data_IF_987863394419
#
_entry.id   IF_987863394419
#
_cell.length_a   1.000
_cell.length_b   1.000
_cell.length_c   1.000
_cell.angle_alpha   90.00
_cell.angle_beta   90.00
_cell.angle_gamma   90.00
#
_symmetry.space_group_name_H-M   'P 1'
#
loop_
_entity.id
_entity.type
_entity.pdbx_description
1 polymer ?
#
# COMPACT_ATOMS: atom_id res chain seq x y z
N UNK A 1 -2.27 1.99 22.82
CA UNK A 1 -2.58 3.87 22.90
C UNK A 1 -3.88 4.36 22.04
N UNK A 2 -4.66 5.67 22.33
CA UNK A 2 -5.25 6.42 21.98
C UNK A 2 -5.01 7.19 20.99
N UNK A 3 -5.50 6.80 19.78
CA UNK A 3 -5.36 7.27 18.34
C UNK A 3 -5.99 8.73 18.89
N UNK A 4 -5.59 10.19 18.86
CA UNK A 4 -6.20 11.24 18.38
C UNK A 4 -6.82 11.35 17.60
N UNK A 5 -7.99 11.79 17.09
CA UNK A 5 -8.26 11.97 15.52
C UNK A 5 -7.61 13.94 15.28
N UNK A 6 -6.95 14.31 15.08
CA UNK A 6 -6.81 15.88 15.01
C UNK A 6 -6.50 15.81 13.10
N UNK A 7 -7.25 16.30 12.58
CA UNK A 7 -7.46 16.58 10.79
C UNK A 7 -7.73 15.16 10.35
N UNK A 8 -8.58 14.54 9.66
CA UNK A 8 -8.86 13.64 8.80
C UNK A 8 -8.91 13.85 7.23
N UNK A 9 -8.47 15.13 6.92
CA UNK A 9 -7.63 15.35 5.77
C UNK A 9 -6.39 14.92 5.42
N UNK A 10 -5.44 16.00 6.39
CA UNK A 10 -4.17 16.29 6.33
C UNK A 10 -3.65 14.76 6.62
N UNK A 11 -4.19 13.83 7.61
CA UNK A 11 -3.78 12.63 7.85
C UNK A 11 -3.74 11.66 6.70
N UNK A 12 -4.68 11.86 5.87
CA UNK A 12 -4.85 11.02 4.61
C UNK A 12 -4.29 11.63 3.60
N UNK A 13 -4.01 12.74 3.38
CA UNK A 13 -2.82 13.51 2.25
C UNK A 13 -1.69 13.08 2.68
N UNK A 14 -0.90 13.65 3.95
CA UNK A 14 0.68 12.82 4.56
C UNK A 14 0.53 11.37 4.55
N UNK A 15 -0.29 10.17 4.63
CA UNK A 15 -0.61 8.83 4.50
C UNK A 15 -0.25 8.59 2.53
N UNK A 16 -1.09 9.43 2.14
CA UNK A 16 -0.63 8.86 0.04
C UNK A 16 0.57 9.70 -0.26
N UNK A 17 0.90 10.96 0.35
CA UNK A 17 2.72 11.70 0.06
C UNK A 17 3.72 10.07 0.40
N UNK A 18 3.46 9.86 1.39
CA UNK A 18 4.45 8.52 2.14
C UNK A 18 3.86 7.60 0.97
N UNK A 19 3.02 6.87 0.69
CA UNK A 19 2.67 5.67 -0.16
C UNK A 19 3.02 5.98 -1.36
N UNK A 20 3.24 7.44 -2.17
CA UNK A 20 3.77 7.67 -3.13
C UNK A 20 5.37 7.76 -3.45
N UNK A 21 5.67 8.04 -2.24
CA UNK A 21 7.48 8.43 -2.16
C UNK A 21 7.87 6.84 -1.90
N UNK A 22 6.96 5.97 -1.50
CA UNK A 22 7.92 4.41 -1.07
C UNK A 22 7.11 3.27 -1.54
N UNK A 23 5.88 3.28 -1.57
CA UNK A 23 5.59 2.14 -1.65
C UNK A 23 5.20 1.73 -3.42
N UNK A 24 5.07 2.85 -4.34
CA UNK A 24 5.45 2.98 -5.41
C UNK A 24 6.52 3.66 -6.24
N UNK A 25 7.67 3.53 -6.23
CA UNK A 25 8.69 4.65 -6.66
C UNK A 25 8.80 4.25 -8.16
N UNK A 26 8.81 5.25 -9.00
CA UNK A 26 9.36 5.60 -10.43
C UNK A 26 10.14 4.48 -10.85
N UNK A 27 11.01 4.02 -10.25
CA UNK A 27 11.80 3.12 -10.47
C UNK A 27 10.79 1.39 -10.86
N UNK A 28 10.05 1.16 -10.06
CA UNK A 28 9.45 0.28 -9.78
C UNK A 28 8.21 0.76 -11.08
N UNK A 29 7.45 1.93 -10.99
CA UNK A 29 6.58 1.90 -12.27
C UNK A 29 6.93 1.42 -13.58
N UNK A 30 8.35 2.15 -14.25
CA UNK A 30 9.43 2.00 -14.91
C UNK A 30 9.52 0.32 -15.66
N UNK A 31 10.46 -0.06 -14.60
CA UNK A 31 10.94 -1.75 -14.57
C UNK A 31 9.17 -2.19 -15.19
N UNK A 32 8.09 -2.27 -14.12
CA UNK A 32 6.89 -3.11 -14.63
C UNK A 32 6.58 -2.61 -15.85
N UNK A 33 5.96 -1.18 -15.73
CA UNK A 33 5.55 -1.11 -17.38
C UNK A 33 6.47 -1.38 -18.55
N UNK A 34 7.84 -1.20 -18.67
CA UNK A 34 8.64 -2.30 -19.47
C UNK A 34 7.90 -3.64 -19.78
N UNK A 35 8.50 -4.15 -18.55
CA UNK A 35 8.26 -6.05 -18.38
C UNK A 35 6.18 -6.04 -18.78
N UNK A 36 5.79 -5.55 -18.85
CA UNK A 36 4.10 -5.18 -18.92
C UNK A 36 3.96 -5.17 -20.56
N UNK A 37 4.79 -4.52 -21.37
CA UNK A 37 5.21 -3.79 -22.63
C UNK A 37 4.97 -4.95 -23.64
N UNK A 38 6.31 -5.83 -22.81
CA UNK A 38 6.57 -6.74 -23.72
C UNK A 38 5.72 -8.20 -23.49
N UNK A 39 4.62 -7.98 -22.63
CA UNK A 39 4.41 -9.17 -22.40
C UNK A 39 4.57 -10.29 -21.15
N UNK A 40 5.64 -9.50 -20.50
CA UNK A 40 6.05 -10.11 -19.20
C UNK A 40 5.27 -9.97 -18.04
N UNK A 41 4.47 -10.19 -17.84
CA UNK A 41 3.49 -10.32 -16.67
C UNK A 41 3.84 -10.37 -15.32
N UNK A 42 4.60 -11.81 -15.35
CA UNK A 42 5.27 -12.38 -14.49
C UNK A 42 6.50 -11.41 -13.97
N UNK A 43 7.29 -10.69 -14.78
CA UNK A 43 8.22 -9.67 -14.47
C UNK A 43 7.68 -8.65 -13.81
N UNK A 44 6.81 -8.03 -14.43
CA UNK A 44 6.21 -7.07 -14.29
C UNK A 44 5.21 -7.31 -12.47
N UNK A 45 4.51 -8.16 -12.20
CA UNK A 45 4.68 -8.93 -10.97
C UNK A 45 5.87 -8.56 -10.21
N UNK A 46 6.79 -9.41 -10.42
CA UNK A 46 7.74 -9.62 -9.46
C UNK A 46 8.65 -7.98 -8.99
N UNK A 47 8.51 -6.80 -10.15
CA UNK A 47 8.49 -6.07 -10.24
C UNK A 47 8.45 -4.93 -9.39
N UNK A 48 6.75 -5.37 -9.24
CA UNK A 48 6.07 -4.49 -8.35
C UNK A 48 5.73 -5.09 -6.78
N UNK A 49 6.49 -6.09 -6.66
CA UNK A 49 6.61 -6.47 -5.01
C UNK A 49 5.48 -8.06 -5.47
N UNK A 50 4.99 -8.63 -6.41
CA UNK A 50 4.41 -9.31 -6.54
C UNK A 50 4.53 -10.87 -5.95
N UNK A 51 3.95 -11.71 -5.59
CA UNK A 51 4.02 -13.29 -5.62
C UNK A 51 3.29 -14.21 -6.46
N UNK A 52 3.64 -14.89 -7.44
CA UNK A 52 3.01 -15.22 -8.73
C UNK A 52 2.72 -16.92 -8.13
N UNK A 53 1.45 -17.14 -7.97
CA UNK A 53 0.80 -18.61 -7.60
C UNK A 53 -0.43 -19.14 -8.38
N UNK A 54 -0.11 -18.68 -9.44
CA UNK A 54 -0.92 -19.35 -10.55
C UNK A 54 -0.41 -19.72 -11.36
N UNK A 55 -0.82 -21.56 -11.28
CA UNK A 55 -0.41 -22.42 -12.42
C UNK A 55 -1.31 -22.92 -13.55
N UNK A 56 -1.23 -21.66 -14.88
CA UNK A 56 -2.08 -21.81 -15.41
C UNK A 56 -1.69 -22.92 -16.09
N UNK A 57 -0.76 -24.02 -16.45
CA UNK A 57 -0.86 -25.51 -16.95
C UNK A 57 -2.22 -26.27 -16.04
N UNK A 58 -2.07 -26.21 -15.06
CA UNK A 58 -2.81 -26.67 -13.68
C UNK A 58 -4.41 -26.35 -13.72
N UNK A 59 -4.42 -25.50 -14.70
CA UNK A 59 -5.59 -24.20 -14.27
C UNK A 59 -6.24 -24.86 -15.67
N UNK A 60 -5.35 -25.33 -16.80
CA UNK A 60 -5.73 -25.71 -18.50
C UNK A 60 -6.47 -27.20 -18.13
N UNK A 61 -5.72 -27.84 -17.60
CA UNK A 61 -5.41 -29.04 -17.35
C UNK A 61 -7.00 -29.76 -16.36
N UNK A 62 -7.60 -28.91 -15.33
CA UNK A 62 -8.23 -29.34 -14.35
C UNK A 62 -9.79 -28.91 -15.04
N UNK A 63 -9.89 -27.38 -15.36
CA UNK A 63 -10.59 -26.06 -15.72
C UNK A 63 -10.67 -26.21 -17.11
N UNK A 64 -9.74 -26.44 -18.39
CA UNK A 64 -10.29 -26.48 -19.55
C UNK A 64 -9.68 -25.35 -20.24
N UNK A 65 -8.92 -25.67 -21.62
CA UNK A 65 -8.22 -23.98 -21.77
C UNK A 65 -8.80 -22.83 -22.19
N UNK A 66 -9.82 -22.65 -22.49
CA UNK A 66 -10.77 -21.28 -22.60
C UNK A 66 -10.76 -20.46 -21.32
N UNK A 67 -11.25 -21.20 -19.76
CA UNK A 67 -10.99 -20.15 -18.55
C UNK A 67 -9.18 -20.11 -18.48
N UNK A 68 -8.50 -21.22 -19.29
CA UNK A 68 -6.92 -20.72 -18.58
C UNK A 68 -6.69 -19.22 -19.89
N UNK A 69 -6.84 -19.42 -20.74
CA UNK A 69 -6.91 -18.52 -21.97
C UNK A 69 -7.65 -17.17 -21.47
N UNK A 70 -8.40 -16.95 -20.46
CA UNK A 70 -9.48 -15.67 -20.50
C UNK A 70 -8.42 -15.28 -19.30
N UNK A 71 -8.16 -16.57 -18.10
CA UNK A 71 -7.17 -15.66 -17.11
C UNK A 71 -5.35 -14.79 -17.66
N UNK A 72 -5.21 -15.62 -18.15
CA UNK A 72 -3.64 -15.17 -19.17
C UNK A 72 -4.18 -13.83 -20.08
N UNK A 73 -5.19 -13.68 -20.37
CA UNK A 73 -5.71 -12.80 -21.11
C UNK A 73 -5.59 -11.37 -20.20
N UNK A 74 -5.85 -11.36 -18.84
CA UNK A 74 -6.38 -10.71 -17.50
C UNK A 74 -4.77 -10.42 -17.23
N UNK A 75 -3.83 -11.69 -17.11
CA UNK A 75 -2.74 -11.13 -16.43
C UNK A 75 -1.81 -10.44 -17.42
N UNK A 76 -2.02 -10.57 -18.80
CA UNK A 76 -1.33 -9.79 -19.94
C UNK A 76 -1.39 -8.13 -19.94
N UNK A 77 -2.69 -8.24 -18.96
CA UNK A 77 -2.98 -6.57 -19.33
C UNK A 77 -3.07 -5.94 -17.62
N UNK A 78 -2.74 -6.98 -16.57
CA UNK A 78 -2.12 -6.42 -15.26
C UNK A 78 -1.23 -5.82 -15.29
N UNK A 79 -1.64 -4.52 -14.47
CA UNK A 79 -0.72 -2.87 -14.09
C UNK A 79 -0.15 -3.28 -12.66
N UNK A 80 0.46 -4.10 -12.15
CA UNK A 80 0.95 -4.15 -10.89
C UNK A 80 1.32 -3.19 -10.18
N UNK A 81 1.56 -2.43 -10.59
CA UNK A 81 2.65 -1.61 -9.75
C UNK A 81 1.33 -0.10 -9.30
N UNK A 82 -0.24 -0.08 -10.69
CA UNK A 82 -0.91 0.77 -10.57
C UNK A 82 -1.84 -0.42 -9.52
N UNK A 83 -1.89 -1.60 -9.42
CA UNK A 83 -2.73 -2.11 -8.30
C UNK A 83 -2.17 -1.58 -6.85
N UNK A 84 -0.91 -1.79 -6.94
CA UNK A 84 -0.22 -1.84 -5.37
C UNK A 84 -0.91 -0.53 -5.38
N UNK A 85 -0.79 0.44 -5.82
CA UNK A 85 -1.10 2.07 -5.54
C UNK A 85 -2.35 2.28 -4.95
N UNK A 86 -3.55 1.39 -5.47
CA UNK A 86 -4.54 1.62 -5.53
C UNK A 86 -5.08 0.22 -4.12
N UNK A 87 -3.96 -0.44 -3.58
CA UNK A 87 -4.32 -1.71 -2.40
C UNK A 87 -5.06 -0.67 -1.18
N UNK A 88 -5.88 -1.34 -0.28
CA UNK A 88 -5.99 -0.82 0.59
C UNK A 88 -5.16 -0.93 2.06
N UNK A 89 -4.89 0.39 2.37
CA UNK A 89 -4.03 1.09 3.46
C UNK A 89 -4.63 1.45 5.18
N UNK A 90 -3.84 1.49 5.46
CA UNK A 90 -3.68 1.72 7.27
C UNK A 90 -2.79 2.52 7.84
N UNK A 91 -3.89 3.23 8.01
CA UNK A 91 -2.86 5.04 8.52
C UNK A 91 -2.07 4.93 9.73
N UNK A 92 -1.33 5.65 10.02
CA UNK A 92 -0.99 7.04 9.59
C UNK A 92 0.04 6.97 8.31
N UNK A 93 0.76 5.32 8.76
CA UNK A 93 2.03 5.23 7.81
C UNK A 93 1.22 4.57 6.02
N UNK A 94 0.68 4.07 6.11
CA UNK A 94 0.12 4.03 4.10
C UNK A 94 0.56 2.52 4.22
N UNK A 95 0.80 1.78 4.87
CA UNK A 95 1.23 -0.19 5.10
C UNK A 95 -0.05 -0.45 4.40
N UNK A 96 0.41 -1.22 3.57
CA UNK A 96 -0.75 -2.09 3.19
C UNK A 96 -1.68 -3.12 4.39
N UNK A 97 -3.04 -2.77 4.37
CA UNK A 97 -3.94 -3.87 5.31
C UNK A 97 -3.72 -5.59 5.15
N UNK A 98 -3.00 -4.91 6.83
CA UNK A 98 -2.95 -7.22 6.52
C UNK A 98 -3.99 -8.02 6.74
N UNK A 99 -3.75 -9.25 6.18
CA UNK A 99 -4.56 -10.34 5.86
C UNK A 99 -5.78 -9.89 5.16
N UNK A 100 -5.66 -8.91 4.14
CA UNK A 100 -6.53 -9.25 2.90
C UNK A 100 -7.01 -10.58 2.12
N UNK A 101 -7.85 -10.83 1.80
CA UNK A 101 -8.18 -11.61 0.42
C UNK A 101 -9.17 -10.55 -0.84
N UNK A 102 -8.83 -10.59 -1.77
CA UNK A 102 -9.26 -9.55 -2.70
C UNK A 102 -9.51 -9.78 -3.64
N UNK A 103 -10.82 -9.80 -4.71
CA UNK A 103 -11.10 -10.14 -5.69
C UNK A 103 -10.58 -9.19 -6.95
N UNK A 104 -9.90 -9.69 -8.00
CA UNK A 104 -9.80 -8.90 -9.03
C UNK A 104 -10.36 -9.11 -10.37
N UNK A 105 -10.53 -10.47 -10.40
CA UNK A 105 -11.61 -11.25 -11.39
C UNK A 105 -12.31 -11.96 -11.54
N UNK A 106 -13.72 -12.59 -11.44
CA UNK A 106 -14.38 -13.69 -11.40
C UNK A 106 -14.58 -14.16 -12.56
N UNK A 107 -14.59 -15.45 -12.81
CA UNK A 107 -14.82 -16.40 -14.34
C UNK A 107 -15.94 -17.83 -13.83
N UNK A 108 -16.78 -17.82 -14.71
CA UNK A 108 -17.27 -19.20 -14.67
C UNK A 108 -16.26 -20.25 -15.09
N UNK A 109 -16.53 -21.20 -14.14
CA UNK A 109 -15.97 -22.56 -14.18
C UNK A 109 -16.92 -23.70 -14.47
N UNK A 110 -17.82 -24.22 -14.88
CA UNK A 110 -18.81 -24.82 -14.63
C UNK A 110 -19.87 -24.69 -13.85
N UNK A 111 -19.96 -25.71 -12.84
CA UNK A 111 -21.28 -25.00 -11.87
C UNK A 111 -20.96 -24.03 -10.96
N UNK A 112 -19.00 -23.71 -10.43
CA UNK A 112 -18.59 -23.01 -9.62
C UNK A 112 -18.21 -21.85 -10.51
N UNK A 113 -17.65 -20.55 -9.63
CA UNK A 113 -17.15 -19.56 -9.50
C UNK A 113 -15.62 -19.77 -9.05
N UNK A 114 -15.15 -19.34 -10.22
CA UNK A 114 -13.29 -19.34 -10.10
C UNK A 114 -12.91 -17.56 -10.16
N UNK A 115 -11.94 -17.04 -8.89
CA UNK A 115 -11.62 -15.71 -8.62
C UNK A 115 -10.04 -15.12 -8.52
N UNK A 116 -9.57 -14.70 -9.44
CA UNK A 116 -8.16 -14.01 -9.91
C UNK A 116 -8.45 -13.34 -8.41
N UNK A 117 -7.55 -13.38 -7.38
CA UNK A 117 -7.48 -12.69 -6.08
C UNK A 117 -5.93 -12.42 -5.87
N UNK A 118 -6.31 -11.12 -5.35
CA UNK A 118 -4.69 -10.90 -4.50
C UNK A 118 -4.75 -10.97 -2.66
N UNK A 119 -3.96 -11.29 -2.25
CA UNK A 119 -3.80 -11.37 -0.58
C UNK A 119 -2.57 -10.41 0.00
N UNK A 120 -2.57 -9.89 0.73
CA UNK A 120 -1.48 -8.99 1.89
C UNK A 120 -1.66 -10.14 2.73
N UNK A 121 -0.32 -10.93 3.56
CA UNK A 121 0.37 -11.50 4.24
C UNK A 121 -0.59 -10.86 5.85
N UNK A 122 -0.49 -11.43 6.85
CA UNK A 122 -0.84 -11.25 8.06
C UNK A 122 0.09 -9.91 8.88
N UNK A 123 -0.51 -9.53 9.44
CA UNK A 123 0.24 -8.04 9.99
C UNK A 123 1.89 -8.79 10.60
N UNK A 124 1.67 -10.21 11.10
CA UNK A 124 2.89 -10.89 11.62
C UNK A 124 3.72 -11.34 10.68
N UNK A 125 3.46 -11.22 9.29
CA UNK A 125 3.95 -11.97 7.91
C UNK A 125 4.28 -10.31 7.34
N UNK A 126 4.05 -9.35 7.50
CA UNK A 126 4.01 -8.67 6.08
C UNK A 126 5.22 -7.81 5.72
N UNK A 127 6.24 -8.25 5.87
CA UNK A 127 7.67 -7.84 5.50
C UNK A 127 7.38 -7.44 4.08
N UNK A 128 8.22 -6.36 3.87
CA UNK A 128 8.28 -5.80 2.92
C UNK A 128 7.02 -5.65 1.44
N UNK A 129 5.76 -5.44 2.50
CA UNK A 129 4.74 -5.31 1.99
C UNK A 129 4.44 -5.87 0.93
N UNK A 130 4.32 -7.38 0.79
CA UNK A 130 4.50 -8.49 -0.26
C UNK A 130 2.70 -8.61 -0.75
N UNK A 131 2.41 -8.98 -1.86
CA UNK A 131 1.64 -8.77 -2.44
C UNK A 131 1.27 -10.21 -3.21
N UNK A 132 0.68 -11.43 -2.77
CA UNK A 132 -0.21 -12.71 -3.40
C UNK A 132 -0.40 -12.62 -4.29
N UNK A 133 -0.43 -13.14 -5.80
CA UNK A 133 -1.49 -13.30 -6.98
C UNK A 133 -2.13 -14.68 -6.96
N UNK A 134 -2.78 -15.11 -7.20
CA UNK A 134 -3.77 -16.42 -7.06
C UNK A 134 -4.91 -16.62 -7.37
N UNK A 135 -5.29 -17.92 -7.55
CA UNK A 135 -6.63 -18.19 -8.28
C UNK A 135 -7.40 -18.60 -6.88
N UNK A 136 -8.85 -18.51 -6.41
CA UNK A 136 -9.33 -19.00 -5.30
C UNK A 136 -10.69 -19.55 -6.33
N UNK A 137 -10.84 -20.62 -6.01
CA UNK A 137 -11.95 -21.45 -6.12
C UNK A 137 -13.41 -21.45 -4.93
N UNK A 138 -14.24 -21.39 -5.53
CA UNK A 138 -15.42 -21.16 -4.60
C UNK A 138 -15.78 -22.96 -4.03
N UNK A 139 -15.73 -24.27 -4.78
CA UNK A 139 -15.93 -25.26 -4.39
C UNK A 139 -14.88 -25.65 -3.43
N UNK A 140 -13.61 -25.33 -3.62
CA UNK A 140 -12.34 -25.52 -3.09
C UNK A 140 -12.03 -25.20 -1.44
N UNK A 141 -12.74 -26.52 -0.28
CA UNK A 141 -12.04 -26.24 1.17
C UNK A 141 -10.51 -26.47 0.98
N UNK A 142 -9.99 -25.52 0.67
CA UNK A 142 -8.26 -25.58 0.60
C UNK A 142 -7.92 -24.95 1.78
N UNK A 143 -6.63 -25.63 2.39
CA UNK A 143 -5.71 -25.10 3.63
C UNK A 143 -5.03 -23.81 3.28
N UNK A 144 -5.51 -23.00 2.95
CA UNK A 144 -4.90 -21.66 2.94
C UNK A 144 -4.25 -21.38 3.93
N UNK A 145 -3.01 -21.70 4.46
CA UNK A 145 -2.65 -20.62 5.79
C UNK A 145 -2.91 -19.45 6.35
N UNK A 146 -3.81 -19.02 5.12
CA UNK A 146 -4.36 -17.33 5.03
C UNK A 146 -5.23 -17.31 6.18
N UNK A 147 -5.51 -16.01 6.97
CA UNK A 147 -6.31 -15.81 7.91
C UNK A 147 -7.53 -15.72 7.74
N UNK A 148 -7.80 -15.09 6.66
CA UNK A 148 -8.57 -14.45 5.86
C UNK A 148 -9.09 -15.10 4.40
N UNK A 149 -9.05 -16.49 4.49
CA UNK A 149 -9.20 -17.43 3.00
C UNK A 149 -9.71 -16.24 1.68
N UNK A 150 -11.23 -16.48 1.99
CA UNK A 150 -12.14 -16.10 1.30
C UNK A 150 -12.50 -14.72 0.93
N UNK A 151 -12.79 -14.29 -0.23
CA UNK A 151 -12.61 -12.81 -0.99
C UNK A 151 -13.35 -12.02 0.22
N UNK A 152 -13.05 -10.72 0.59
CA UNK A 152 -13.92 -9.72 1.38
C UNK A 152 -15.04 -8.98 0.46
N UNK A 153 -15.89 -9.16 0.65
CA UNK A 153 -16.97 -8.46 -0.08
C UNK A 153 -17.43 -6.92 0.21
N UNK A 154 -16.02 -6.19 1.03
CA UNK A 154 -15.76 -4.71 0.93
C UNK A 154 -14.56 -4.45 -0.39
N UNK A 155 -14.16 -5.23 -0.47
CA UNK A 155 -13.00 -5.14 -1.05
C UNK A 155 -12.52 -5.91 -2.81
N UNK A 156 -13.73 -5.27 -3.65
CA UNK A 156 -13.97 -5.57 -4.78
C UNK A 156 -13.60 -5.20 -5.88
N UNK A 157 -12.25 -5.34 -6.15
CA UNK A 157 -11.45 -4.61 -7.42
C UNK A 157 -12.08 -5.31 -8.90
N UNK A 158 -13.14 -6.30 -8.63
CA UNK A 158 -13.43 -6.72 -9.96
C UNK A 158 -14.55 -6.02 -10.45
N UNK A 159 -15.05 -5.20 -9.64
CA UNK A 159 -15.77 -3.88 -9.99
C UNK A 159 -15.04 -2.65 -10.68
N UNK A 160 -13.99 -2.92 -9.76
CA UNK A 160 -13.39 -1.61 -10.38
C UNK A 160 -11.54 -1.59 -11.12
N UNK A 161 -11.89 -2.48 -12.52
CA UNK A 161 -10.70 -3.36 -13.42
C UNK A 161 -9.63 -1.86 -13.60
N UNK A 162 -10.06 -0.43 -13.41
CA UNK A 162 -9.89 0.85 -14.11
C UNK A 162 -8.42 1.75 -13.15
N UNK A 163 -8.22 0.54 -11.48
CA UNK A 163 -7.73 0.50 -10.97
C UNK A 163 -5.96 -0.47 -10.82
N UNK A 164 -6.48 -1.73 -12.18
CA UNK A 164 -5.12 -2.06 -12.17
C UNK A 164 -4.86 -3.07 -13.39
N UNK A 165 -6.08 -3.36 -14.03
CA UNK A 165 -6.30 -3.47 -15.90
C UNK A 165 -5.89 -1.92 -16.66
N UNK A 166 -4.68 -2.32 -17.35
CA UNK A 166 -4.15 -1.44 -18.19
C UNK A 166 -5.37 -0.75 -19.38
N UNK A 167 -6.38 -2.09 -19.85
CA UNK A 167 -6.97 -1.92 -20.92
C UNK A 167 -7.94 -0.50 -20.41
N UNK A 168 -8.72 -0.94 -19.19
CA UNK A 168 -9.93 -0.06 -18.54
C UNK A 168 -9.19 1.10 -17.48
N UNK A 169 -8.06 1.89 -17.87
CA UNK A 169 -7.41 2.30 -16.96
C UNK A 169 -8.00 3.95 -17.42
N UNK A 170 -8.44 4.18 -18.47
CA UNK A 170 -9.56 4.96 -18.85
C UNK A 170 -10.62 5.61 -18.25
N UNK A 171 -11.40 3.95 -17.80
CA UNK A 171 -12.17 4.16 -17.29
C UNK A 171 -12.33 5.30 -15.99
N UNK A 172 -11.11 5.34 -15.75
CA UNK A 172 -10.56 6.23 -14.30
C UNK A 172 -11.14 7.81 -14.49
N UNK A 173 -11.46 8.28 -15.71
CA UNK A 173 -12.11 9.69 -15.86
C UNK A 173 -13.76 9.65 -15.41
N UNK A 174 -14.46 8.97 -15.67
CA UNK A 174 -15.59 8.36 -15.48
C UNK A 174 -15.90 8.09 -13.59
N UNK A 175 -15.13 6.76 -13.76
CA UNK A 175 -15.48 6.40 -12.16
C UNK A 175 -15.06 6.98 -11.29
N UNK A 176 -13.69 7.98 -11.34
CA UNK A 176 -13.18 8.75 -10.21
C UNK A 176 -13.67 10.27 -9.91
N UNK A 177 -14.87 10.29 -10.58
CA UNK A 177 -15.84 11.87 -10.35
C UNK A 177 -14.65 12.81 -10.97
N UNK A 178 -13.72 12.15 -11.88
CA UNK A 178 -12.99 13.51 -12.86
C UNK A 178 -13.72 14.63 -13.53
N UNK A 179 -14.79 13.75 -14.16
CA UNK A 179 -15.46 14.83 -15.32
C UNK A 179 -16.25 15.92 -14.09
N UNK A 180 -16.40 15.56 -13.17
CA UNK A 180 -17.10 16.84 -11.96
C UNK A 180 -16.70 17.78 -11.44
N UNK A 181 -15.39 17.89 -11.65
CA UNK A 181 -14.62 18.93 -11.31
C UNK A 181 -14.92 20.15 -12.63
N UNK A 182 -15.87 19.82 -13.24
CA UNK A 182 -16.32 20.73 -14.47
C UNK A 182 -17.99 21.41 -13.40
N UNK A 183 -18.63 20.47 -12.87
CA UNK A 183 -19.82 20.89 -12.75
C UNK A 183 -20.27 20.40 -11.36
N UNK A 184 -20.98 21.12 -10.50
CA UNK A 184 -21.21 21.15 -9.27
C UNK A 184 -23.21 20.50 -8.79
N UNK A 185 -22.64 18.73 -9.00
CA UNK A 185 -23.82 18.37 -9.13
C UNK A 185 -24.73 18.26 -7.41
N UNK A 186 -26.53 18.25 -7.84
CA UNK A 186 -26.97 18.30 -6.60
C UNK A 186 -27.51 16.79 -5.95
N UNK A 187 -26.49 17.55 -5.32
CA UNK A 187 -26.13 16.95 -3.55
C UNK A 187 -27.01 16.66 -2.58
N UNK A 188 -27.67 15.97 -2.05
CA UNK A 188 -28.47 15.52 -0.89
C UNK A 188 -27.15 16.70 0.46
N UNK A 189 -27.84 17.89 0.63
CA UNK A 189 -27.36 18.45 1.78
C UNK A 189 -26.92 17.93 3.34
N UNK A 190 -28.14 16.66 3.45
CA UNK A 190 -28.05 16.28 4.67
C UNK A 190 -27.07 15.15 4.71
N UNK A 191 -26.75 14.25 3.52
CA UNK A 191 -25.81 13.16 3.37
C UNK A 191 -24.22 14.22 3.70
N UNK A 192 -23.70 14.82 2.93
CA UNK A 192 -22.79 15.41 3.30
C UNK A 192 -22.49 16.12 4.36
N UNK A 193 -23.46 16.48 5.57
CA UNK A 193 -22.81 16.56 7.02
C UNK A 193 -22.58 15.49 7.77
N UNK A 194 -23.04 14.56 7.30
CA UNK A 194 -23.04 13.13 8.08
C UNK A 194 -21.42 12.31 7.63
N UNK A 195 -21.24 12.04 6.63
CA UNK A 195 -20.26 11.37 5.80
C UNK A 195 -19.33 12.14 6.12
N UNK A 196 -17.96 11.66 6.64
CA UNK A 196 -16.48 11.59 6.77
C UNK A 196 -15.96 12.75 5.41
N UNK A 197 -14.80 13.59 5.25
CA UNK A 197 -14.48 14.50 4.26
C UNK A 197 -13.38 13.26 3.59
N UNK A 198 -13.48 13.74 2.44
CA UNK A 198 -13.04 12.96 0.99
C UNK A 198 -13.71 12.07 0.75
N UNK A 199 -14.91 11.63 1.20
CA UNK A 199 -15.91 10.77 0.76
C UNK A 199 -16.07 10.68 -0.68
N UNK A 200 -16.21 10.48 -1.85
CA UNK A 200 -16.60 10.39 -3.33
C UNK A 200 -18.24 10.18 -3.26
N UNK A 201 -18.91 11.22 -2.75
CA UNK A 201 -21.00 10.35 -2.24
C UNK A 201 -21.29 10.77 -3.79
N UNK A 202 -20.45 11.64 -4.35
CA UNK A 202 -20.99 12.04 -5.59
C UNK A 202 -21.58 10.70 -6.90
N UNK A 203 -20.69 9.85 -6.62
CA UNK A 203 -20.19 8.69 -7.55
C UNK A 203 -21.18 7.17 -6.75
N UNK A 204 -21.35 8.19 -5.34
CA UNK A 204 -21.45 6.54 -4.88
C UNK A 204 -23.28 6.25 -5.69
N UNK A 205 -23.86 6.38 -6.26
CA UNK A 205 -25.25 5.88 -6.50
C UNK A 205 -24.67 5.15 -7.86
N UNK A 206 -23.36 5.69 -8.93
CA UNK A 206 -23.37 5.17 -9.87
C UNK A 206 -23.11 3.73 -9.62
N UNK A 207 -21.86 3.37 -8.65
CA UNK A 207 -21.49 2.77 -8.19
C UNK A 207 -21.71 1.62 -7.49
N UNK A 208 -22.97 2.09 -6.67
CA UNK A 208 -24.39 1.12 -5.77
C UNK A 208 -25.08 0.49 -7.32
N UNK A 209 -25.12 0.96 -8.22
CA UNK A 209 -25.98 0.22 -9.47
C UNK A 209 -24.84 -0.47 -9.99
N UNK A 210 -23.81 -0.78 -10.09
CA UNK A 210 -22.72 -1.81 -10.91
C UNK A 210 -22.46 -2.63 -9.74
N UNK A 211 -22.63 -2.26 -8.15
CA UNK A 211 -22.32 -3.34 -7.34
C UNK A 211 -24.06 -4.50 -7.09
N UNK A 212 -24.94 -3.47 -6.91
CA UNK A 212 -26.12 -4.46 -7.31
C UNK A 212 -26.42 -5.24 -8.11
N UNK A 213 -26.14 -4.79 -9.25
CA UNK A 213 -26.31 -5.52 -10.77
C UNK A 213 -25.53 -7.07 -10.55
N UNK A 214 -23.81 -6.32 -10.19
CA UNK A 214 -22.89 -7.59 -10.03
C UNK A 214 -23.58 -8.91 -8.73
N UNK A 215 -24.38 -8.31 -7.89
CA UNK A 215 -24.89 -9.16 -6.94
C UNK A 215 -26.21 -9.69 -7.80
N UNK A 216 -26.75 -9.31 -9.00
CA UNK A 216 -28.18 -10.09 -8.72
C UNK A 216 -29.30 -9.58 -8.43
N UNK A 217 -29.26 -8.17 -7.80
CA UNK A 217 -30.08 -7.79 -7.14
C UNK A 217 -30.72 -6.53 -7.61
N UNK A 218 -32.06 -6.19 -7.17
CA UNK A 218 -32.54 -4.93 -7.43
C UNK A 218 -32.22 -3.76 -6.77
N UNK A 219 -32.34 -2.46 -7.42
CA UNK A 219 -32.03 -1.39 -6.71
C UNK A 219 -32.51 -1.20 -4.92
N UNK A 220 -32.22 -0.87 -4.27
CA UNK A 220 -32.54 -1.41 -2.92
C UNK A 220 -31.31 -0.84 -1.67
N UNK A 221 -31.91 -1.24 -0.26
CA UNK A 221 -30.77 -0.94 0.35
C UNK A 221 -29.38 -1.37 0.51
N UNK A 222 -28.27 -0.70 0.91
CA UNK A 222 -26.68 -1.26 0.70
C UNK A 222 -26.16 -0.53 1.86
N UNK A 223 -24.91 -0.78 2.22
CA UNK A 223 -24.10 -0.28 3.34
C UNK A 223 -22.85 0.35 2.39
N UNK A 224 -22.34 1.36 3.15
CA UNK A 224 -21.45 2.02 3.18
C UNK A 224 -20.42 1.93 4.90
N UNK A 225 -19.60 2.02 4.40
CA UNK A 225 -18.22 1.79 5.28
C UNK A 225 -16.95 3.11 5.51
N UNK A 226 -17.08 3.64 6.51
CA UNK A 226 -16.09 4.97 6.25
C UNK A 226 -15.13 4.11 7.48
N UNK A 227 -14.76 2.65 8.02
CA UNK A 227 -13.89 2.32 8.62
C UNK A 227 -13.87 1.38 10.16
N UNK A 228 -13.99 1.38 11.02
CA UNK A 228 -13.78 -0.10 12.00
C UNK A 228 -15.54 0.56 12.55
N UNK A 229 -15.62 1.54 12.80
CA UNK A 229 -17.09 1.77 13.66
C UNK A 229 -17.93 2.11 13.15
N UNK A 230 -17.66 3.30 12.18
CA UNK A 230 -18.56 3.99 11.28
C UNK A 230 -19.02 3.57 9.95
N UNK A 231 -20.37 3.28 9.56
CA UNK A 231 -21.30 2.86 8.64
C UNK A 231 -22.48 3.40 8.72
N UNK A 232 -23.00 3.07 7.52
CA UNK A 232 -24.62 3.67 6.98
C UNK A 232 -24.91 3.01 6.57
N UNK A 233 -26.34 3.05 6.22
CA UNK A 233 -27.45 2.68 5.35
C UNK A 233 -27.46 3.28 4.40
N UNK A 234 -27.82 3.35 2.71
CA UNK A 234 -27.92 4.10 1.84
C UNK A 234 -29.34 3.02 1.12
N UNK A 235 -30.02 3.72 0.33
CA UNK A 235 -31.12 3.32 -0.20
C UNK A 235 -30.86 3.99 -1.82
N UNK A 236 -30.40 2.92 -2.70
CA UNK A 236 -30.74 3.39 -4.36
C UNK A 236 -32.41 3.12 -4.60
N UNK A 237 -32.59 4.02 -5.32
CA UNK A 237 -34.73 4.49 -5.68
C UNK A 237 -34.30 3.21 -6.89
N UNK A 238 -35.72 2.80 -6.80
CA UNK A 238 -36.19 1.94 -8.67
C UNK A 238 -36.23 2.60 -9.73
N UNK A 239 -36.35 3.95 -9.61
CA UNK A 239 -37.14 4.97 -10.40
C UNK A 239 -36.65 6.23 -11.37
N UNK A 240 -36.42 6.24 -12.37
CA UNK A 240 -35.61 7.65 -13.03
C UNK A 240 -35.67 8.91 -12.49
N UNK A 241 -36.69 9.34 -11.42
CA UNK A 241 -36.67 10.58 -11.16
C UNK A 241 -35.64 11.37 -10.27
N UNK A 242 -34.95 10.65 -9.78
CA UNK A 242 -33.86 11.35 -9.34
C UNK A 242 -32.43 10.12 -8.71
N UNK A 243 -30.94 9.96 -9.27
CA UNK A 243 -30.75 8.85 -8.93
C UNK A 243 -29.71 9.18 -7.50
N UNK A 244 -30.03 10.44 -6.50
CA UNK A 244 -29.89 10.98 -5.58
C UNK A 244 -29.94 9.58 -4.51
N UNK A 245 -28.74 8.94 -3.66
CA UNK A 245 -28.92 8.30 -2.64
C UNK A 245 -29.68 8.62 -1.39
N UNK A 246 -30.61 7.84 -1.08
CA UNK A 246 -30.88 8.14 0.34
C UNK A 246 -30.75 7.36 1.80
N UNK A 247 -30.53 8.03 2.68
CA UNK A 247 -30.15 7.86 4.02
C UNK A 247 -31.36 7.11 4.49
N UNK A 248 -30.92 5.57 4.65
CA UNK A 248 -32.07 4.41 5.24
C UNK A 248 -32.22 5.04 6.93
N UNK A 249 -33.00 5.80 7.33
CA UNK A 249 -32.95 6.34 8.61
C UNK A 249 -33.35 5.30 10.01
N UNK A 250 -33.66 4.22 9.34
CA UNK A 250 -34.13 2.91 10.49
C UNK A 250 -34.39 1.87 9.88
N UNK A 251 -32.82 1.49 9.86
CA UNK A 251 -32.57 -0.14 9.18
C UNK A 251 -32.40 -1.03 10.31
N UNK A 252 -33.11 -2.70 10.16
CA UNK A 252 -33.01 -3.25 11.63
C UNK A 252 -31.28 -3.59 11.61
N UNK A 253 -30.59 -3.55 12.95
CA UNK A 253 -29.35 -4.11 13.30
C UNK A 253 -28.94 -5.52 12.32
N UNK A 254 -30.06 -6.26 12.48
CA UNK A 254 -30.04 -7.49 12.33
C UNK A 254 -30.07 -7.67 10.49
N UNK A 255 -30.41 -7.61 10.03
CA UNK A 255 -30.49 -7.56 8.64
C UNK A 255 -29.06 -6.68 7.80
N UNK A 256 -28.36 -5.90 8.44
CA UNK A 256 -27.44 -5.20 8.15
C UNK A 256 -26.44 -6.32 7.52
N UNK A 257 -26.08 -7.71 7.96
CA UNK A 257 -25.10 -8.43 7.60
C UNK A 257 -25.39 -9.12 6.04
N UNK A 258 -26.47 -8.92 5.90
CA UNK A 258 -27.01 -9.40 4.53
C UNK A 258 -26.91 -8.07 3.63
N UNK A 259 -27.16 -7.09 3.30
CA UNK A 259 -26.97 -5.64 2.53
C UNK A 259 -25.58 -6.17 1.86
N UNK A 260 -25.73 -5.66 0.54
CA UNK A 260 -24.65 -5.25 -0.16
C UNK A 260 -23.33 -4.18 0.32
N UNK A 261 -22.41 -4.58 0.31
CA UNK A 261 -21.28 -3.70 0.82
C UNK A 261 -20.92 -2.22 -0.40
N UNK A 262 -20.75 -1.44 -0.11
CA UNK A 262 -19.98 -0.11 -1.47
C UNK A 262 -18.57 -0.21 -1.28
N UNK A 263 -17.91 -1.00 -2.61
CA UNK A 263 -16.67 -1.30 -2.54
C UNK A 263 -16.03 -0.07 -1.43
N UNK A 264 -14.64 -0.30 -1.08
CA UNK A 264 -13.55 0.58 -0.49
C UNK A 264 -13.18 1.82 -1.28
N UNK A 265 -13.00 1.09 -2.81
CA UNK A 265 -12.67 1.50 -3.78
C UNK A 265 -13.61 2.86 -4.04
N UNK A 266 -14.73 2.39 -4.02
CA UNK A 266 -15.73 3.91 -4.75
C UNK A 266 -16.36 4.58 -3.27
N UNK A 267 -15.98 4.32 -2.05
CA UNK A 267 -16.11 4.72 -0.89
C UNK A 267 -15.78 6.45 -0.94
N UNK A 268 -14.24 6.51 -0.80
CA UNK A 268 -13.58 7.51 -1.02
C UNK A 268 -13.23 8.04 -2.16
N UNK A 269 -12.62 9.31 -2.06
CA UNK A 269 -12.07 10.34 -3.57
C UNK A 269 -10.95 9.53 -3.83
N UNK A 270 -10.73 9.10 -5.13
CA UNK A 270 -9.13 8.44 -5.74
C UNK A 270 -7.85 9.45 -4.78
N UNK A 271 -6.95 8.33 -4.12
CA UNK A 271 -5.91 9.51 -3.99
C UNK A 271 -5.13 10.26 -4.83
N UNK A 272 -5.49 9.69 -5.95
CA UNK A 272 -4.40 10.61 -7.22
C UNK A 272 -4.67 12.29 -7.06
N UNK A 273 -6.64 12.50 -7.43
CA UNK A 273 -7.57 13.10 -6.99
C UNK A 273 -7.26 14.05 -5.43
N UNK A 274 -7.16 13.01 -4.99
CA UNK A 274 -7.22 13.81 -3.47
C UNK A 274 -5.88 14.66 -3.27
N UNK A 275 -4.88 14.25 -3.67
CA UNK A 275 -3.32 14.76 -3.62
C UNK A 275 -2.92 15.70 -5.08
N UNK A 276 -3.82 15.51 -5.87
CA UNK A 276 -3.75 16.88 -6.83
C UNK A 276 -4.82 18.02 -6.14
N UNK A 277 -5.60 17.82 -5.68
CA UNK A 277 -7.01 18.76 -4.87
C UNK A 277 -6.22 19.49 -4.00
N UNK A 278 -5.65 19.07 -3.15
CA UNK A 278 -4.23 19.35 -2.23
C UNK A 278 -3.32 20.20 -2.29
N UNK A 279 -3.02 20.34 -3.53
CA UNK A 279 -1.88 20.73 -4.15
C UNK A 279 -0.34 20.20 -3.72
N UNK A 280 -0.21 18.75 -3.65
CA UNK A 280 0.70 18.10 -2.56
C UNK A 280 1.29 17.08 -3.89
N UNK A 281 0.63 17.19 -4.59
CA UNK A 281 2.02 16.55 -6.36
C UNK A 281 0.77 17.40 -7.53
N UNK A 282 1.88 17.88 -8.60
CA UNK A 282 1.25 18.03 -9.48
C UNK A 282 1.43 16.56 -10.63
N UNK A 283 0.83 17.12 -11.78
CA UNK A 283 0.61 15.74 -12.67
C UNK A 283 1.64 14.93 -13.23
N UNK A 284 2.66 15.29 -13.31
CA UNK A 284 4.09 14.87 -13.30
C UNK A 284 4.06 13.77 -12.59
N UNK A 285 3.86 13.67 -11.51
CA UNK A 285 4.13 12.73 -9.64
C UNK A 285 3.18 12.06 -10.08
N UNK A 286 1.66 11.89 -10.89
CA UNK A 286 1.09 10.55 -11.17
C UNK A 286 1.32 9.53 -11.61
N UNK A 287 0.47 8.57 -11.71
CA UNK A 287 1.05 7.18 -12.19
C UNK A 287 0.42 7.40 -13.92
N UNK A 288 1.31 6.83 -14.85
CA UNK A 288 1.38 7.17 -15.93
C UNK A 288 -0.10 6.84 -16.53
N UNK A 289 -0.82 5.78 -16.38
CA UNK A 289 -1.62 5.49 -16.88
C UNK A 289 -2.75 5.88 -16.11
N UNK A 290 -3.03 6.49 -15.29
CA UNK A 290 -4.03 7.70 -14.22
C UNK A 290 -3.53 9.17 -15.17
N UNK A 291 -2.53 9.63 -15.04
CA UNK A 291 -1.92 10.87 -15.95
C UNK A 291 -2.63 10.84 -17.02
N UNK A 292 -2.53 9.78 -17.95
CA UNK A 292 -3.14 9.39 -19.37
C UNK A 292 -4.80 9.28 -19.29
N UNK A 293 -5.09 9.30 -18.32
CA UNK A 293 -6.72 8.40 -18.00
C UNK A 293 -7.65 10.14 -17.41
N UNK A 294 -6.61 10.85 -16.51
CA UNK A 294 -7.00 12.39 -16.20
C UNK A 294 -7.12 12.94 -16.56
N UNK A 295 -5.45 13.32 -17.39
CA UNK A 295 -5.19 14.35 -18.29
C UNK A 295 -5.08 13.97 -19.73
N UNK A 296 -5.82 13.82 -20.49
CA UNK A 296 -5.51 13.55 -22.33
C UNK A 296 -4.77 14.45 -22.79
N UNK A 297 -4.54 15.86 -22.52
CA UNK A 297 -3.76 16.14 -23.01
C UNK A 297 -2.13 16.28 -22.14
N UNK A 298 -2.12 15.77 -21.45
CA UNK A 298 -0.64 15.78 -20.62
C UNK A 298 0.10 14.57 -21.49
N UNK A 299 1.07 15.59 -22.07
CA UNK A 299 2.52 14.24 -22.17
C UNK A 299 3.91 14.14 -20.82
N UNK A 300 3.73 13.18 -21.06
CA UNK A 300 4.87 13.03 -19.70
C UNK A 300 6.42 13.53 -20.22
N UNK A 301 6.49 14.77 -19.85
CA UNK A 301 7.89 15.03 -20.12
C UNK A 301 9.05 14.14 -19.21
N UNK A 302 9.88 13.62 -20.38
CA UNK A 302 10.77 12.43 -19.76
C UNK A 302 11.71 13.18 -19.28
N UNK A 303 11.72 13.31 -17.90
CA UNK A 303 12.76 13.51 -16.94
C UNK A 303 13.41 12.35 -16.58
N UNK A 304 14.57 12.28 -16.79
CA UNK A 304 15.75 11.38 -16.15
C UNK A 304 15.53 11.92 -14.81
N UNK A 305 15.74 11.04 -13.70
CA UNK A 305 15.61 11.02 -12.70
C UNK A 305 17.27 11.15 -12.75
N UNK A 306 17.27 12.84 -12.26
CA UNK A 306 18.85 13.18 -11.87
C UNK A 306 19.42 12.58 -10.70
N UNK A 307 20.40 11.43 -10.54
CA UNK A 307 20.97 11.10 -9.77
C UNK A 307 22.06 12.23 -9.46
N UNK A 308 22.06 13.36 -9.51
CA UNK A 308 23.11 14.50 -9.27
C UNK A 308 22.78 14.88 -7.98
N UNK A 309 23.64 14.14 -7.12
CA UNK A 309 24.00 14.39 -5.82
C UNK A 309 25.25 13.40 -4.83
N UNK A 310 25.59 12.68 -6.00
CA UNK A 310 26.27 11.51 -4.84
C UNK A 310 27.69 11.91 -4.68
N UNK A 311 28.60 12.72 -5.48
CA UNK A 311 29.64 12.70 -5.44
C UNK A 311 30.69 14.09 -4.69
N UNK A 312 29.79 14.83 -3.89
CA UNK A 312 30.24 15.98 -3.30
C UNK A 312 31.15 15.30 -1.49
N UNK A 313 32.36 15.52 -1.74
CA UNK A 313 32.62 15.64 -0.11
C UNK A 313 31.94 15.96 0.85
N UNK A 314 31.52 15.53 2.03
CA UNK A 314 30.51 16.07 3.26
C UNK A 314 32.07 16.99 3.67
N UNK A 315 31.91 18.22 4.56
CA UNK A 315 32.98 18.93 5.03
C UNK A 315 32.82 18.78 6.62
N UNK A 316 33.79 18.52 7.60
CA UNK A 316 33.86 18.39 8.49
C UNK A 316 34.81 19.56 8.99
N UNK A 317 34.73 20.29 10.35
CA UNK A 317 35.77 20.58 10.57
C UNK A 317 36.47 19.60 12.36
N UNK A 318 37.50 19.51 11.78
CA UNK A 318 38.50 19.27 12.47
C UNK A 318 39.65 20.39 12.81
N UNK A 319 39.81 20.04 14.44
CA UNK A 319 41.08 21.25 14.68
C UNK A 319 40.95 22.68 14.52
N UNK A 320 40.00 22.84 13.79
CA UNK A 320 39.58 24.02 13.47
C UNK A 320 39.66 24.81 11.51
N UNK A 321 40.20 23.60 11.05
CA UNK A 321 40.25 23.82 9.66
C UNK A 321 38.88 22.36 9.02
N UNK A 322 38.41 23.04 7.47
CA UNK A 322 37.50 22.38 7.68
C UNK A 322 38.16 20.79 6.58
N UNK A 323 37.70 19.86 6.67
CA UNK A 323 38.68 18.69 6.22
C UNK A 323 37.14 17.88 5.25
N UNK A 324 37.87 17.30 4.40
CA UNK A 324 36.73 16.27 3.54
C UNK A 324 36.61 14.99 3.65
N UNK A 325 35.27 14.44 3.94
CA UNK A 325 34.89 13.18 4.38
C UNK A 325 34.17 12.80 2.30
N UNK A 326 34.87 11.91 2.04
CA UNK A 326 34.16 11.29 0.73
C UNK A 326 34.41 9.83 0.58
N UNK A 327 33.96 9.16 -0.72
CA UNK A 327 33.89 8.11 -1.19
C UNK A 327 35.30 7.40 -1.64
N UNK A 328 36.13 6.82 -1.40
CA UNK A 328 37.43 6.19 -2.13
C UNK A 328 37.49 5.22 -1.74
N UNK A 329 37.46 4.12 -3.14
CA UNK A 329 36.93 2.47 -3.13
C UNK A 329 35.81 1.75 -2.49
N UNK A 330 34.82 2.50 -2.73
CA UNK A 330 34.13 2.02 -2.21
C UNK A 330 33.83 2.43 -0.48
N UNK A 331 34.31 3.03 -0.09
CA UNK A 331 34.24 3.58 1.37
C UNK A 331 34.56 4.63 1.77
N UNK A 332 33.43 5.16 2.61
CA UNK A 332 33.77 6.61 3.53
C UNK A 332 34.96 6.95 3.89
N UNK A 333 35.68 7.52 3.68
CA UNK A 333 36.88 8.07 4.08
C UNK A 333 36.95 9.11 4.35
N UNK A 334 37.89 9.64 5.37
CA UNK A 334 38.58 11.09 5.27
C UNK A 334 39.83 11.52 4.79
N UNK A 335 39.60 11.84 4.01
CA UNK A 335 40.16 13.02 2.30
C UNK A 335 41.82 13.64 2.68
N UNK A 336 41.57 13.88 3.97
CA UNK A 336 42.14 15.06 4.01
C UNK A 336 43.17 14.65 5.89
N UNK A 337 43.58 13.11 5.53
CA UNK A 337 44.94 12.34 6.29
C UNK A 337 45.54 11.67 6.07
N UNK A 338 46.27 11.33 6.66
CA UNK A 338 47.73 10.69 6.27
C UNK A 338 46.86 8.95 6.83
N UNK A 339 47.36 7.67 5.78
CA UNK A 339 46.45 6.59 6.74
C UNK A 339 47.31 6.14 7.89
N UNK A 340 48.31 6.59 7.90
CA UNK A 340 49.36 6.48 9.48
C UNK A 340 49.16 7.46 10.49
N UNK A 341 48.01 8.33 10.25
CA UNK A 341 47.34 9.13 10.65
C UNK A 341 46.16 8.49 11.52
N UNK A 342 45.36 7.79 10.23
CA UNK A 342 43.98 7.29 10.43
C UNK A 342 44.01 6.45 11.40
N UNK A 343 45.08 5.30 11.20
CA UNK A 343 45.48 4.20 12.22
C UNK A 343 45.86 4.77 13.52
N UNK A 344 46.55 5.57 13.74
CA UNK A 344 47.25 5.90 15.16
C UNK A 344 45.76 6.40 15.41
N UNK A 345 44.87 6.82 15.40
CA UNK A 345 43.28 7.34 15.78
C UNK A 345 42.52 6.26 15.91
N UNK A 346 42.69 5.74 14.80
CA UNK A 346 41.97 3.87 14.87
C UNK A 346 42.53 3.08 16.10
N UNK A 347 43.69 3.15 16.57
CA UNK A 347 44.23 2.55 17.81
C UNK A 347 44.08 3.33 19.12
N UNK A 348 44.04 4.72 18.98
CA UNK A 348 43.31 5.36 20.34
C UNK A 348 41.65 5.25 20.82
N UNK A 349 41.29 4.80 19.55
CA UNK A 349 39.56 4.51 19.92
C UNK A 349 39.67 3.06 20.48
N UNK A 350 40.74 2.40 19.92
CA UNK A 350 40.45 0.80 20.15
C UNK A 350 40.84 0.77 22.16
N UNK A 351 41.79 2.16 22.20
CA UNK A 351 41.94 2.25 23.99
C UNK A 351 41.08 3.21 24.61
N UNK A 352 40.03 3.88 24.03
CA UNK A 352 38.70 4.39 24.57
C UNK A 352 39.20 5.91 24.30
N UNK A 353 40.27 6.36 23.63
CA UNK A 353 40.66 7.49 23.32
C UNK A 353 39.58 8.16 22.61
N UNK A 354 39.53 9.61 22.75
CA UNK A 354 38.53 10.30 21.68
C UNK A 354 39.08 10.64 20.35
N UNK A 355 38.72 10.06 19.73
CA UNK A 355 39.14 10.27 18.03
C UNK A 355 38.99 11.53 17.54
N UNK A 356 39.56 12.49 16.10
CA UNK A 356 39.11 13.08 15.52
C UNK A 356 37.89 13.19 14.86
N UNK A 357 37.72 14.83 15.09
CA UNK A 357 35.58 14.80 14.39
C UNK A 357 35.85 14.39 13.07
N UNK A 358 36.90 14.03 11.99
CA UNK A 358 36.48 13.06 10.70
C UNK A 358 36.31 11.68 11.24
N UNK A 359 36.63 10.98 12.23
CA UNK A 359 36.55 9.55 12.31
C UNK A 359 35.01 9.60 13.34
N UNK A 360 35.26 10.82 13.78
CA UNK A 360 33.47 10.44 14.67
C UNK A 360 32.23 11.03 13.85
N UNK A 361 32.35 11.72 12.88
CA UNK A 361 31.38 11.98 11.85
C UNK A 361 31.35 10.90 10.81
N UNK A 362 32.55 9.85 10.63
CA UNK A 362 32.47 8.70 9.92
C UNK A 362 31.92 7.54 10.44
N UNK A 363 32.19 7.22 12.02
CA UNK A 363 31.64 6.43 12.15
C UNK A 363 29.95 6.67 13.01
N UNK A 364 29.64 7.48 13.35
CA UNK A 364 28.05 8.70 13.09
C UNK A 364 27.40 8.02 11.79
N UNK A 365 27.94 8.41 11.00
CA UNK A 365 27.56 8.17 9.60
C UNK A 365 26.96 6.57 9.50
N UNK A 366 28.36 5.92 9.80
CA UNK A 366 27.99 4.18 9.65
C UNK A 366 26.70 3.90 10.81
N UNK A 367 26.69 4.16 12.32
CA UNK A 367 25.87 3.70 13.26
C UNK A 367 24.63 4.57 13.65
N UNK A 368 24.19 5.99 13.14
CA UNK A 368 23.25 6.30 13.28
C UNK A 368 23.07 7.85 12.24
N UNK A 369 23.47 7.33 10.80
CA UNK A 369 22.77 8.61 10.02
C UNK A 369 22.03 9.04 9.54
N UNK A 370 21.95 10.43 9.16
CA UNK A 370 20.75 11.42 9.45
C UNK A 370 19.49 10.83 8.73
N UNK A 371 19.85 10.07 7.35
CA UNK A 371 19.11 9.59 6.28
C UNK A 371 18.66 8.28 6.96
N UNK A 372 18.65 7.49 8.20
CA UNK A 372 18.31 6.44 8.92
C UNK A 372 16.59 6.47 8.71
N UNK A 373 15.78 7.54 9.09
CA UNK A 373 14.52 7.48 9.18
C UNK A 373 14.04 7.58 7.26
N UNK A 374 14.33 8.09 6.34
CA UNK A 374 13.86 7.49 5.20
C UNK A 374 14.58 6.21 4.34
N UNK A 375 15.66 5.47 5.25
CA UNK A 375 16.05 4.17 4.99
C UNK A 375 14.79 3.37 5.95
N UNK A 376 14.36 3.67 7.03
CA UNK A 376 13.68 2.75 7.70
C UNK A 376 12.03 2.38 6.78
N UNK A 377 11.50 3.79 6.25
CA UNK A 377 10.29 4.18 5.81
C UNK A 377 10.08 3.53 4.51
N UNK A 378 11.27 3.66 3.53
CA UNK A 378 11.40 2.86 2.37
C UNK A 378 11.68 0.94 2.76
N UNK A 379 12.02 0.80 3.95
CA UNK A 379 12.25 -0.40 3.88
C UNK A 379 10.69 -1.20 4.68
N UNK A 380 10.04 -0.06 5.51
CA UNK A 380 8.40 -0.48 5.88
C UNK A 380 7.76 -0.70 4.61
N UNK A 381 8.16 0.02 3.71
CA UNK A 381 7.27 0.23 2.40
C UNK A 381 7.93 -1.19 1.25
N UNK A 382 8.69 -1.36 1.63
CA UNK A 382 9.04 -2.53 0.64
C UNK A 382 10.09 -2.33 -0.42
N UNK A 383 10.68 -1.05 -0.32
CA UNK A 383 11.53 -0.57 -1.43
C UNK A 383 12.92 -0.84 -0.55
N UNK A 384 13.40 -2.01 -0.80
CA UNK A 384 14.81 -2.70 -0.62
C UNK A 384 15.62 -1.83 -1.03
N UNK A 385 15.60 -2.05 -2.86
CA UNK A 385 16.41 -0.86 -3.26
C UNK A 385 16.94 0.32 -3.24
N UNK A 386 16.02 0.86 -3.04
CA UNK A 386 16.31 2.02 -2.40
C UNK A 386 16.15 2.70 -1.83
N UNK A 387 16.26 1.95 -0.56
CA UNK A 387 16.80 1.57 0.82
C UNK A 387 18.34 1.49 0.50
N UNK A 388 18.95 0.87 0.12
CA UNK A 388 19.76 0.32 -0.24
C UNK A 388 20.37 1.07 -0.79
N UNK A 389 20.41 1.66 -1.54
CA UNK A 389 21.03 2.90 -2.58
C UNK A 389 20.89 3.92 -2.07
N UNK A 390 20.37 4.25 -1.20
CA UNK A 390 20.73 5.81 -0.58
C UNK A 390 21.84 5.23 1.24
N UNK A 391 22.26 4.00 1.44
CA UNK A 391 23.07 3.51 1.70
C UNK A 391 24.70 3.38 1.12
N UNK A 392 24.56 2.67 0.35
CA UNK A 392 25.35 2.41 -0.76
C UNK A 392 26.15 3.56 -1.02
N UNK A 393 24.67 5.10 -1.82
CA UNK A 393 25.26 6.59 -1.79
C UNK A 393 26.24 7.10 -0.32
N UNK A 394 25.89 6.84 0.92
CA UNK A 394 26.53 7.00 1.68
C UNK A 394 27.65 7.00 2.78
N UNK A 395 27.48 5.44 2.56
CA UNK A 395 28.93 4.66 3.06
C UNK A 395 29.66 4.30 2.32
N UNK A 396 29.12 4.00 0.85
CA UNK A 396 29.56 3.39 -0.10
C UNK A 396 29.12 1.70 -0.23
N UNK A 397 29.29 0.80 -1.38
CA UNK A 397 28.85 -0.26 -1.61
C UNK A 397 29.71 -1.02 -0.98
N UNK A 398 31.13 -1.08 -0.98
CA UNK A 398 32.16 -2.23 0.09
C UNK A 398 32.00 -2.09 1.69
N UNK A 399 31.34 -0.93 2.12
CA UNK A 399 30.88 -0.78 3.11
C UNK A 399 30.59 -1.91 4.27
N UNK A 400 31.69 -1.90 5.48
CA UNK A 400 31.30 -2.95 6.69
C UNK A 400 30.47 -1.93 7.27
N UNK A 401 29.06 -2.77 7.82
CA UNK A 401 28.29 -2.19 8.51
C UNK A 401 28.81 -2.37 10.06
N UNK A 402 28.63 -1.39 10.88
CA UNK A 402 29.04 -1.03 11.78
C UNK A 402 28.14 -1.38 12.72
N UNK A 403 28.11 -1.92 14.11
CA UNK A 403 26.75 -1.68 15.14
C UNK A 403 26.87 -0.59 15.81
N UNK A 404 25.18 -0.40 15.63
CA UNK A 404 24.20 0.47 15.62
C UNK A 404 22.78 0.70 14.72
N UNK A 405 21.81 1.71 15.05
CA UNK A 405 20.72 1.68 14.79
C UNK A 405 20.27 1.41 13.58
N UNK A 406 21.52 1.52 12.22
CA UNK A 406 21.59 1.42 10.54
C UNK A 406 21.53 -0.37 10.82
N UNK A 407 22.36 -1.49 11.20
CA UNK A 407 22.95 -2.37 11.25
C UNK A 407 21.67 -3.12 11.86
N UNK A 408 20.62 -2.61 12.99
CA UNK A 408 19.99 -3.42 13.43
C UNK A 408 18.53 -2.83 13.32
N UNK A 409 18.49 -1.89 12.30
CA UNK A 409 17.07 -2.10 11.05
C UNK A 409 17.01 -2.61 9.87
N UNK A 410 18.46 -2.90 9.40
CA UNK A 410 18.82 -3.77 8.50
C UNK A 410 18.69 -5.15 8.81
N UNK A 411 19.39 -5.43 9.79
CA UNK A 411 18.82 -6.68 9.89
C UNK A 411 17.35 -7.29 10.84
N UNK A 412 16.59 -6.39 11.41
CA UNK A 412 15.32 -6.49 11.65
C UNK A 412 14.56 -6.90 10.28
N UNK A 413 15.00 -5.89 9.35
CA UNK A 413 13.87 -5.97 7.99
C UNK A 413 14.71 -7.60 7.46
N UNK A 414 15.87 -8.19 7.37
CA UNK A 414 16.09 -9.53 6.82
C UNK A 414 15.27 -10.79 7.93
N UNK A 415 15.36 -10.39 9.11
CA UNK A 415 14.42 -11.34 10.12
C UNK A 415 13.09 -11.58 9.45
N UNK A 416 12.77 -10.34 9.76
CA UNK A 416 11.11 -10.16 8.95
C UNK A 416 10.69 -10.82 7.55
N UNK A 417 11.71 -10.78 6.75
CA UNK A 417 11.12 -11.54 5.27
C UNK A 417 11.93 -12.50 5.36
N UNK A 418 12.47 -13.57 6.17
CA UNK A 418 12.67 -14.95 6.55
C UNK A 418 11.32 -15.33 7.34
N UNK A 419 10.47 -15.24 8.32
CA UNK A 419 9.31 -14.88 8.48
C UNK A 419 8.03 -14.87 7.77
N UNK A 420 8.15 -13.67 6.49
CA UNK A 420 7.54 -14.31 5.44
C UNK A 420 7.85 -15.54 4.67
N UNK A 421 8.52 -15.76 4.43
CA UNK A 421 8.88 -16.85 3.85
C UNK A 421 8.45 -17.97 4.49
N UNK A 422 8.73 -18.20 5.81
CA UNK A 422 8.01 -19.17 6.40
C UNK A 422 6.79 -19.33 6.65
N UNK A 423 5.97 -18.30 6.31
CA UNK A 423 4.42 -17.94 6.25
C UNK A 423 4.18 -18.25 4.87
N UNK A 424 4.79 -18.31 3.92
CA UNK A 424 4.65 -18.31 2.24
C UNK A 424 4.65 -19.91 2.10
N UNK A 425 5.56 -20.64 2.91
CA UNK A 425 5.68 -22.39 2.73
C UNK A 425 5.16 -22.59 3.64
N UNK A 426 4.06 -22.23 4.53
CA UNK A 426 3.13 -22.83 5.34
C UNK A 426 3.95 -23.58 6.33
N UNK A 427 5.26 -23.19 6.92
CA UNK A 427 5.81 -23.50 7.69
C UNK A 427 5.49 -23.03 9.17
N UNK A 428 5.20 -21.89 9.03
CA UNK A 428 4.66 -21.24 10.38
C UNK A 428 3.76 -22.24 11.13
N UNK A 429 3.79 -23.04 11.97
CA UNK A 429 2.59 -23.95 12.70
C UNK A 429 1.77 -22.88 12.84
N UNK A 430 0.68 -23.09 13.28
CA UNK A 430 -0.48 -22.07 13.66
C UNK A 430 -0.72 -21.00 14.18
N UNK A 431 -0.37 -20.03 13.66
CA UNK A 431 0.71 -18.59 13.95
C UNK A 431 -0.21 -18.26 15.14
N UNK A 432 0.87 -17.45 15.98
CA UNK A 432 0.83 -16.95 17.23
C UNK A 432 -0.58 -16.38 17.56
N UNK A 433 -0.99 -17.38 18.80
CA UNK A 433 -2.79 -16.83 18.52
C UNK A 433 -2.46 -15.27 19.23
N UNK A 434 -3.47 -14.74 18.93
CA UNK A 434 -3.41 -13.00 19.33
C UNK A 434 -3.36 -13.15 21.24
N UNK A 435 -2.41 -12.84 21.80
CA UNK A 435 -2.80 -12.20 22.93
C UNK A 435 -3.18 -11.65 23.20
N UNK A 436 -4.75 -11.96 23.74
CA UNK A 436 -5.89 -11.01 24.64
C UNK A 436 -4.38 -10.24 25.64
N UNK A 437 -4.43 -9.08 25.02
CA UNK A 437 -4.28 -8.12 26.05
C UNK A 437 -5.10 -7.81 26.96
N UNK A 438 -4.45 -8.29 28.45
CA UNK A 438 -5.32 -8.85 29.80
C UNK A 438 -5.68 -7.50 30.14
N UNK A 439 -6.36 -6.86 29.64
CA UNK A 439 -7.10 -5.39 30.20
C UNK A 439 -7.79 -5.87 31.84
N UNK A 440 -6.87 -6.21 32.89
CA UNK A 440 -7.34 -6.38 34.11
C UNK A 440 -8.94 -5.41 34.28
N UNK A 441 -9.39 -6.30 34.29
CA UNK A 441 -11.21 -6.20 35.07
C UNK A 441 -10.87 -5.49 35.99
N UNK A 442 -10.87 -4.47 36.14
CA UNK A 442 -10.73 -3.74 37.66
C UNK A 442 -12.41 -3.42 37.89
N UNK A 443 -13.05 -4.79 38.65
CA UNK A 443 -14.76 -4.71 38.45
C UNK A 443 -14.54 -3.69 39.49
N UNK A 444 -15.29 -2.42 39.33
CA UNK A 444 -16.42 -1.84 40.78
C UNK A 444 -17.19 -2.06 40.54
N UNK A 445 -17.91 -3.54 41.42
CA UNK A 445 -19.33 -3.69 41.67
C UNK A 445 -19.72 -2.30 42.38
N UNK A 446 -20.78 -1.57 41.85
CA UNK A 446 -21.76 -1.18 42.32
C UNK A 446 -23.20 -1.66 42.27
N UNK A 447 -24.38 -1.66 43.23
CA UNK A 447 -25.58 -2.29 43.61
C UNK A 447 -26.39 -2.00 42.76
N UNK A 448 -27.25 -2.47 42.49
CA UNK A 448 -29.15 -2.43 41.89
C UNK A 448 -29.50 -1.62 43.35
N UNK A 449 -29.59 -0.45 43.13
CA UNK A 449 -30.81 0.14 43.95
C UNK A 449 -32.07 0.12 43.19
N UNK A 450 -33.14 -0.82 43.61
CA UNK A 450 -34.39 -1.06 43.17
C UNK A 450 -35.05 0.54 44.51
N UNK A 451 -36.08 1.40 44.02
CA UNK A 451 -37.00 2.01 44.82
C UNK A 451 -38.24 2.29 43.50
N UNK A 452 -39.26 1.16 44.25
CA UNK A 452 -40.81 1.48 43.60
C UNK A 452 -41.36 2.39 44.63
N UNK A 453 -41.91 3.76 43.63
CA UNK A 453 -43.11 4.55 43.97
C UNK A 453 -44.44 4.52 42.62
#
# INVERSE_FOLDING_TARGET
MHNHIANGDGSRISLWLRVREFAVPPSMIETATARRRVGDWAGACAAAGFDVDVDLRSLARTHGRELAARVRADLRCLAPDLLRWHMPRVAPDGLLRPGLTMTLARYHAGAGSMHLVVRTAPAWADADQRISLALWDESGVGNSPHPHPRPNRRFRLDLHRHLWDARRSNELLIRSGAEQFAENGTMDSRLRKMVPQGCAIDRWAAEAEILLRAEGRPPGPLLVRFGARRRMVVELPSLRDDPVLRIAERYPRAMMPALPILPDAATWVLPDLALIHAGAITADRLHPLVAAALLPDYSPTEKSCDTDRVDQPRLVECRGEQHRIGLVNGALTALDHDPAEIRREELLIALSGTPLPCLQAIDQAHRHPDCLVGVQDRLSHGDITGALAIVEGLLGPDAVLRAGALRDELEASARRRITYGLFRSGLTGSGPTPIPTNRRRDYRSRPRNATSR
#
